data_IF_794897641923
#
_entry.id   IF_794897641923
#
_cell.length_a   1.000
_cell.length_b   1.000
_cell.length_c   1.000
_cell.angle_alpha   90.00
_cell.angle_beta   90.00
_cell.angle_gamma   90.00
#
_symmetry.space_group_name_H-M   'P 1'
#
loop_
_entity.id
_entity.type
_entity.pdbx_description
1 polymer ?
#
# COMPACT_ATOMS: atom_id res chain seq x y z
N UNK A 1 -10.06 -20.43 11.60
CA UNK A 1 -9.75 -19.46 11.56
C UNK A 1 -10.09 -18.60 10.56
N UNK A 2 -10.69 -17.66 10.77
CA UNK A 2 -11.05 -16.43 9.67
C UNK A 2 -10.49 -15.16 9.94
N UNK A 3 -10.17 -13.91 9.02
CA UNK A 3 -9.47 -13.00 8.92
C UNK A 3 -10.53 -11.81 8.69
N UNK A 4 -10.62 -11.01 9.95
CA UNK A 4 -11.10 -9.71 9.84
C UNK A 4 -10.01 -8.64 9.31
N UNK A 5 -10.22 -7.85 8.67
CA UNK A 5 -9.29 -6.43 8.00
C UNK A 5 -10.23 -5.18 8.15
N UNK A 6 -9.37 -4.51 8.77
CA UNK A 6 -9.61 -2.50 8.74
C UNK A 6 -8.99 -2.02 8.12
N UNK A 7 -9.80 -1.13 7.02
CA UNK A 7 -9.11 0.14 6.56
C UNK A 7 -9.23 1.31 7.46
N UNK A 8 -7.81 1.48 7.70
CA UNK A 8 -7.81 3.02 8.52
C UNK A 8 -8.01 4.25 7.56
N UNK A 9 -8.26 3.85 6.63
CA UNK A 9 -8.11 5.11 5.31
C UNK A 9 -7.02 6.12 5.18
N UNK A 10 -5.44 6.22 5.69
CA UNK A 10 -4.74 6.70 5.93
C UNK A 10 -3.62 5.94 6.69
N UNK A 11 -2.27 5.99 6.91
CA UNK A 11 -1.05 5.73 7.57
C UNK A 11 -1.23 6.33 9.00
N UNK A 12 -1.16 5.66 10.20
CA UNK A 12 -1.12 5.95 11.68
C UNK A 12 -0.03 4.92 12.15
N UNK A 13 0.29 5.60 13.29
CA UNK A 13 1.37 4.57 14.26
C UNK A 13 0.38 4.32 14.76
N UNK A 14 0.49 3.16 15.32
CA UNK A 14 -0.60 2.13 15.93
C UNK A 14 -0.07 2.20 17.70
N UNK A 15 -0.93 2.62 18.63
CA UNK A 15 -1.00 2.34 19.83
C UNK A 15 -1.92 0.94 20.15
N UNK A 16 -3.07 0.48 19.85
CA UNK A 16 -3.71 -0.27 20.37
C UNK A 16 -4.66 -0.78 19.83
N UNK A 17 -5.25 -1.90 20.03
CA UNK A 17 -6.44 -2.25 19.72
C UNK A 17 -7.25 -2.53 20.58
N UNK A 18 -8.72 -2.18 21.03
CA UNK A 18 -9.61 -2.67 21.70
C UNK A 18 -11.09 -3.21 21.15
N UNK A 19 -11.17 -4.39 22.15
CA UNK A 19 -12.27 -5.28 21.26
C UNK A 19 -13.56 -5.08 22.81
N UNK A 20 -14.78 -4.93 22.64
CA UNK A 20 -15.62 -5.03 23.27
C UNK A 20 -16.18 -6.27 22.84
N UNK A 21 -16.63 -7.07 23.80
CA UNK A 21 -17.20 -8.41 23.59
C UNK A 21 -18.75 -8.00 23.77
N UNK A 22 -19.94 -8.85 23.03
CA UNK A 22 -21.22 -8.91 22.88
C UNK A 22 -21.59 -9.46 24.32
N UNK A 23 -22.49 -8.18 25.18
CA UNK A 23 -23.17 -8.27 26.39
C UNK A 23 -23.92 -9.39 26.71
N UNK A 24 -24.22 -10.06 25.50
CA UNK A 24 -25.78 -11.24 25.40
C UNK A 24 -25.31 -11.90 26.76
N UNK A 25 -26.23 -12.70 27.50
CA UNK A 25 -25.83 -13.73 28.65
C UNK A 25 -25.60 -15.13 27.70
N UNK A 26 -25.59 -15.37 26.41
CA UNK A 26 -24.78 -16.68 26.05
C UNK A 26 -23.13 -16.04 25.89
N UNK A 27 -23.13 -14.81 25.74
CA UNK A 27 -21.46 -14.73 25.17
C UNK A 27 -20.81 -15.77 23.60
N UNK A 28 -21.78 -15.92 23.19
CA UNK A 28 -21.09 -17.07 21.87
C UNK A 28 -20.63 -16.40 20.85
N UNK A 29 -19.35 -16.34 20.24
CA UNK A 29 -18.69 -15.78 19.23
C UNK A 29 -17.75 -14.78 20.18
N UNK A 30 -17.49 -14.58 21.44
CA UNK A 30 -16.65 -14.33 22.40
C UNK A 30 -15.04 -14.66 21.52
N UNK A 31 -14.61 -13.60 21.25
CA UNK A 31 -13.01 -13.55 20.42
C UNK A 31 -12.02 -13.68 21.50
N UNK A 32 -10.84 -14.30 21.73
CA UNK A 32 -10.37 -14.34 22.87
C UNK A 32 -8.40 -15.29 22.61
N UNK A 33 -8.50 -15.40 21.06
CA UNK A 33 -7.37 -15.85 20.77
C UNK A 33 -7.00 -15.68 19.39
N UNK A 34 -5.76 -14.79 18.88
CA UNK A 34 -5.92 -14.78 17.53
C UNK A 34 -4.14 -14.01 17.45
N UNK A 35 -4.12 -13.54 16.34
CA UNK A 35 -3.10 -12.58 16.05
C UNK A 35 -3.12 -11.43 15.26
N UNK A 36 -2.30 -10.68 14.94
CA UNK A 36 -2.67 -9.33 14.60
C UNK A 36 -1.42 -9.25 13.92
N UNK A 37 -1.89 -8.72 12.00
CA UNK A 37 -0.91 -7.97 11.13
C UNK A 37 -1.47 -6.94 11.01
N UNK A 38 -0.35 -6.08 10.03
CA UNK A 38 -0.23 -4.96 9.78
C UNK A 38 0.19 -4.53 7.96
N UNK A 39 -0.78 -3.87 7.25
CA UNK A 39 0.01 -3.45 6.14
C UNK A 39 -0.45 -2.26 5.77
N UNK A 40 0.61 -1.59 4.54
CA UNK A 40 0.55 -0.77 4.00
C UNK A 40 -0.34 -0.74 3.16
N UNK A 41 -0.53 -1.57 2.22
CA UNK A 41 -0.98 -2.06 0.72
C UNK A 41 -2.61 -2.96 1.06
N UNK A 42 -2.59 -3.78 2.16
CA UNK A 42 -3.82 -4.60 1.95
C UNK A 42 -3.57 -5.97 1.98
N UNK A 43 -1.91 -6.03 1.29
CA UNK A 43 -1.72 -7.36 0.47
C UNK A 43 -0.47 -7.95 0.86
N UNK A 44 0.62 -6.78 1.69
CA UNK A 44 1.79 -7.70 1.73
C UNK A 44 1.81 -7.49 3.46
N UNK A 45 1.49 -8.21 4.23
CA UNK A 45 1.47 -8.15 5.94
C UNK A 45 2.38 -8.43 6.55
N UNK A 46 2.90 -7.55 7.50
CA UNK A 46 3.66 -7.69 8.35
C UNK A 46 2.61 -8.38 10.22
N UNK A 47 3.40 -9.36 10.43
CA UNK A 47 3.05 -9.85 11.65
C UNK A 47 3.37 -9.19 12.72
N UNK A 48 2.79 -8.44 13.72
CA UNK A 48 3.02 -7.97 14.66
C UNK A 48 2.81 -8.76 16.25
N UNK A 49 1.98 -9.76 16.32
CA UNK A 49 2.34 -10.46 16.94
C UNK A 49 0.73 -11.37 17.53
N UNK A 50 0.78 -12.26 18.43
CA UNK A 50 -0.47 -12.90 19.12
C UNK A 50 -0.93 -12.40 20.40
N UNK A 51 -2.07 -12.71 20.69
CA UNK A 51 -3.01 -12.57 21.71
C UNK A 51 -3.67 -13.20 22.20
N UNK A 52 -4.17 -13.69 23.36
CA UNK A 52 -4.79 -14.31 24.17
C UNK A 52 -5.51 -13.57 25.51
N UNK A 53 -7.26 -13.53 25.10
CA UNK A 53 -7.33 -13.07 26.39
C UNK A 53 -8.36 -13.71 27.16
N UNK A 54 -8.76 -12.76 28.32
CA UNK A 54 -9.39 -13.79 29.44
C UNK A 54 -10.73 -13.81 28.97
N UNK A 55 -11.63 -15.02 29.27
CA UNK A 55 -12.89 -15.15 28.68
C UNK A 55 -13.87 -14.97 29.52
N UNK A 56 -13.89 -13.85 29.74
CA UNK A 56 -15.38 -12.47 29.85
C UNK A 56 -14.92 -11.90 29.38
N UNK A 57 -16.57 -10.94 29.77
CA UNK A 57 -17.40 -10.03 29.33
C UNK A 57 -16.42 -8.66 29.15
N UNK A 58 -15.63 -8.30 29.93
CA UNK A 58 -14.93 -7.00 29.68
C UNK A 58 -14.20 -6.57 28.53
N UNK A 59 -13.70 -5.34 28.65
CA UNK A 59 -13.04 -4.93 27.34
C UNK A 59 -11.20 -5.58 27.04
N UNK A 60 -11.06 -5.83 25.85
CA UNK A 60 -10.01 -6.81 25.57
C UNK A 60 -9.01 -5.53 24.90
N UNK A 61 -8.05 -6.13 25.13
CA UNK A 61 -6.90 -4.78 24.55
C UNK A 61 -5.34 -5.51 24.46
N UNK A 62 -5.16 -5.26 22.65
CA UNK A 62 -4.09 -5.74 22.40
C UNK A 62 -3.17 -4.45 22.08
N UNK A 63 -2.20 -4.35 22.92
CA UNK A 63 -1.01 -3.33 22.56
C UNK A 63 -0.26 -3.51 21.36
N UNK A 64 0.36 -2.83 20.53
CA UNK A 64 1.31 -2.96 19.38
C UNK A 64 2.64 -2.63 20.46
N UNK A 65 3.98 -3.57 19.54
CA UNK A 65 4.65 -3.11 20.28
C UNK A 65 6.02 -2.47 19.08
N UNK A 66 6.75 -1.33 19.14
CA UNK A 66 7.18 -0.61 18.53
C UNK A 66 6.39 0.57 17.96
N UNK A 67 4.96 0.91 18.15
CA UNK A 67 3.88 1.74 17.61
C UNK A 67 4.43 1.35 15.43
N UNK A 68 3.98 0.47 15.37
CA UNK A 68 4.53 0.22 13.87
C UNK A 68 3.39 1.24 12.92
N UNK A 69 3.65 1.65 11.66
CA UNK A 69 2.75 2.28 10.60
C UNK A 69 2.18 1.29 9.74
N UNK A 70 1.07 1.75 10.09
CA UNK A 70 -0.14 0.92 8.90
C UNK A 70 -1.20 1.88 8.49
N UNK A 71 -1.76 1.46 7.40
CA UNK A 71 -3.02 1.71 7.01
C UNK A 71 -4.36 0.79 7.18
N UNK A 72 -3.61 -1.11 7.36
CA UNK A 72 -4.68 -1.55 7.03
C UNK A 72 -4.00 -2.53 8.59
N UNK A 73 -4.99 -2.92 9.50
CA UNK A 73 -4.97 -3.98 10.28
C UNK A 73 -5.78 -5.53 10.22
N UNK A 74 -5.39 -6.11 10.11
CA UNK A 74 -5.76 -7.81 10.21
C UNK A 74 -5.64 -8.21 11.66
N UNK A 75 -6.38 -8.87 11.99
CA UNK A 75 -6.64 -9.60 12.87
C UNK A 75 -7.05 -10.91 12.81
N UNK A 76 -6.88 -12.24 12.70
CA UNK A 76 -6.65 -13.77 12.27
C UNK A 76 -7.59 -14.06 13.60
N UNK A 77 -8.75 -14.32 13.88
CA UNK A 77 -8.91 -15.18 14.78
C UNK A 77 -9.00 -16.73 15.14
N UNK A 78 -8.66 -17.21 15.95
CA UNK A 78 -8.12 -18.70 15.82
C UNK A 78 -8.92 -19.05 17.00
N UNK A 79 -9.16 -18.49 17.81
CA UNK A 79 -10.83 -19.33 18.88
C UNK A 79 -11.73 -18.15 19.41
N UNK A 80 -12.80 -18.59 19.28
CA UNK A 80 -13.90 -18.11 19.77
C UNK A 80 -14.85 -18.73 20.75
N UNK A 81 -15.63 -18.34 21.68
CA UNK A 81 -16.79 -19.45 22.63
C UNK A 81 -17.89 -19.69 21.59
N UNK A 82 -17.83 -20.86 21.62
CA UNK A 82 -18.97 -21.18 20.41
C UNK A 82 -18.68 -21.23 18.49
N UNK A 83 -17.49 -20.93 18.47
CA UNK A 83 -17.17 -20.94 17.48
C UNK A 83 -17.54 -20.60 15.92
N UNK A 84 -17.92 -19.40 16.45
CA UNK A 84 -18.24 -18.19 15.50
C UNK A 84 -17.69 -16.96 16.35
N UNK A 85 -17.48 -15.89 15.39
CA UNK A 85 -16.97 -14.62 16.32
C UNK A 85 -17.95 -13.47 16.13
N UNK A 86 -18.47 -12.71 17.20
CA UNK A 86 -18.77 -11.73 17.64
C UNK A 86 -18.45 -10.82 18.36
N UNK A 87 -18.98 -9.38 18.50
CA UNK A 87 -18.42 -8.22 19.49
C UNK A 87 -19.41 -7.40 19.18
N UNK A 88 -19.42 -6.08 19.91
CA UNK A 88 -20.06 -4.88 20.00
C UNK A 88 -19.70 -4.15 19.16
N UNK A 89 -18.12 -3.98 19.13
CA UNK A 89 -16.98 -2.67 19.08
C UNK A 89 -15.94 -3.66 18.65
N UNK A 90 -14.96 -3.06 17.78
CA UNK A 90 -13.46 -3.19 17.40
C UNK A 90 -13.19 -1.67 17.16
N UNK A 91 -12.12 -0.88 17.89
CA UNK A 91 -11.29 -0.02 17.46
C UNK A 91 -9.86 -0.19 17.38
N UNK A 92 -9.49 0.65 16.83
CA UNK A 92 -8.21 0.46 16.18
C UNK A 92 -7.48 2.44 17.20
N UNK A 93 -6.75 2.70 17.86
CA UNK A 93 -6.55 3.48 18.74
C UNK A 93 -4.60 4.06 17.70
N UNK A 94 -4.62 4.98 17.02
CA UNK A 94 -3.44 5.66 16.99
C UNK A 94 -2.73 6.19 17.94
N UNK A 95 -1.15 6.02 18.19
CA UNK A 95 -0.69 6.76 19.03
C UNK A 95 -1.24 8.00 19.55
N UNK A 96 -0.73 8.49 20.75
CA UNK A 96 -1.74 10.07 21.14
C UNK A 96 -0.09 10.79 20.44
N UNK A 97 -1.01 11.74 19.92
CA UNK A 97 -0.27 13.16 19.39
C UNK A 97 0.10 12.70 17.93
N UNK A 98 0.39 11.57 17.57
CA UNK A 98 0.44 11.32 16.06
C UNK A 98 -0.50 11.85 15.12
N UNK A 99 -0.09 11.76 13.89
CA UNK A 99 -0.81 12.45 12.89
C UNK A 99 -1.16 11.06 11.80
N UNK A 100 -2.30 10.98 11.27
CA UNK A 100 -2.53 10.14 10.40
C UNK A 100 -1.49 10.61 9.05
N UNK A 101 -1.57 10.25 8.01
CA UNK A 101 -0.66 10.24 6.89
C UNK A 101 -1.69 10.17 5.92
N UNK A 102 -2.00 10.80 4.82
CA UNK A 102 -2.55 10.46 3.44
C UNK A 102 -1.98 9.47 2.25
N UNK A 103 -2.09 8.32 2.43
CA UNK A 103 -1.21 8.04 0.58
C UNK A 103 -1.34 8.61 0.02
N UNK A 104 -0.60 8.98 -0.71
CA UNK A 104 -0.55 9.99 -2.02
C UNK A 104 -0.22 11.56 -1.65
N UNK A 105 -0.15 12.48 -0.57
CA UNK A 105 -0.28 13.67 0.16
C UNK A 105 1.10 13.62 0.15
N UNK A 106 2.29 13.84 -0.90
CA UNK A 106 3.27 14.21 -1.14
C UNK A 106 4.18 15.28 -0.78
N UNK A 107 3.52 16.61 -0.68
CA UNK A 107 3.46 17.50 -0.32
C UNK A 107 3.39 18.41 1.28
N UNK A 108 2.42 16.93 1.77
CA UNK A 108 2.04 16.93 3.27
C UNK A 108 1.04 17.90 3.68
N UNK A 109 0.42 18.59 2.49
CA UNK A 109 -0.92 19.85 3.06
C UNK A 109 -2.17 19.07 3.60
N UNK A 110 -2.36 18.09 4.08
CA UNK A 110 -3.47 17.03 4.13
C UNK A 110 -4.40 16.97 2.78
N UNK A 111 -4.12 17.16 1.71
CA UNK A 111 -4.97 17.18 0.45
C UNK A 111 -4.26 16.14 -0.26
N UNK A 112 -5.17 15.56 -1.24
CA UNK A 112 -4.27 14.58 -2.07
C UNK A 112 -5.16 15.60 -3.41
N UNK A 113 -4.67 16.54 -4.37
CA UNK A 113 -4.70 17.35 -5.24
C UNK A 113 -3.42 17.29 -6.21
N UNK A 114 -3.90 18.15 -7.46
CA UNK A 114 -2.83 18.50 -8.52
C UNK A 114 -1.62 19.04 -8.32
N UNK A 115 -1.43 19.62 -6.95
CA UNK A 115 -0.38 19.82 -6.56
C UNK A 115 0.62 18.53 -5.63
N UNK A 116 -0.20 17.28 -5.46
CA UNK A 116 0.74 16.32 -5.23
C UNK A 116 0.97 15.37 -6.23
N UNK A 117 0.25 15.62 -7.35
CA UNK A 117 0.91 14.50 -8.34
C UNK A 117 1.60 15.72 -9.25
N UNK A 118 1.78 16.74 -9.27
CA UNK A 118 2.95 17.73 -9.54
C UNK A 118 4.08 17.35 -8.63
N UNK A 119 4.39 17.57 -7.35
CA UNK A 119 5.51 17.04 -6.74
C UNK A 119 5.95 15.57 -6.93
N UNK A 120 5.19 14.56 -7.40
CA UNK A 120 5.81 13.62 -7.76
C UNK A 120 6.61 13.25 -9.21
N UNK A 121 6.50 14.12 -9.70
CA UNK A 121 7.11 14.48 -11.03
C UNK A 121 8.70 14.71 -10.66
N UNK A 122 8.94 15.45 -9.40
CA UNK A 122 10.06 15.97 -9.06
C UNK A 122 11.08 15.11 -8.41
N UNK A 123 9.93 14.37 -7.84
CA UNK A 123 10.43 12.66 -6.40
C UNK A 123 10.93 11.63 -7.15
N UNK A 124 10.40 11.61 -8.07
CA UNK A 124 10.05 10.68 -9.55
C UNK A 124 11.39 9.52 -9.33
N UNK A 125 11.62 8.43 -9.08
CA UNK A 125 13.00 7.76 -8.90
C UNK A 125 14.00 7.79 -7.89
N UNK A 126 13.25 8.99 -6.90
CA UNK A 126 14.18 9.06 -5.73
C UNK A 126 13.81 7.66 -5.01
N UNK A 127 15.03 6.91 -4.31
CA UNK A 127 14.98 5.32 -3.04
C UNK A 127 15.77 6.02 -1.74
N UNK A 128 15.20 4.98 -1.50
CA UNK A 128 15.43 4.90 0.16
C UNK A 128 16.75 5.11 0.53
N UNK A 129 17.45 6.12 1.05
CA UNK A 129 18.79 6.31 1.17
C UNK A 129 19.20 7.63 0.05
N UNK A 130 18.39 7.82 -1.05
CA UNK A 130 18.80 8.95 -1.67
C UNK A 130 18.77 10.49 -0.60
N UNK A 131 19.61 11.36 -0.80
CA UNK A 131 19.33 12.55 0.32
C UNK A 131 18.38 13.34 0.24
N UNK A 132 17.55 13.19 -0.78
CA UNK A 132 16.15 13.90 -0.78
C UNK A 132 14.79 13.09 -0.51
N UNK A 133 15.04 11.64 -0.11
CA UNK A 133 14.10 10.57 -0.21
C UNK A 133 13.32 11.02 1.62
N UNK A 134 14.05 11.66 2.52
CA UNK A 134 13.47 11.98 3.52
C UNK A 134 12.33 13.09 3.74
N UNK A 135 11.93 12.68 5.05
CA UNK A 135 10.83 13.87 6.48
C UNK A 135 9.51 13.10 5.06
N UNK A 136 8.45 14.52 4.29
CA UNK A 136 7.36 14.23 4.11
C UNK A 136 7.76 13.54 2.17
N UNK A 137 8.71 13.68 2.00
CA UNK A 137 9.14 12.88 0.42
C UNK A 137 9.07 11.60 0.45
N UNK A 138 9.42 10.95 1.54
CA UNK A 138 9.48 9.39 2.03
C UNK A 138 8.03 9.05 1.53
N UNK A 139 6.69 10.14 2.46
CA UNK A 139 5.13 9.56 1.96
C UNK A 139 4.89 9.03 0.64
N UNK A 140 5.44 9.94 -0.18
CA UNK A 140 5.29 9.38 -1.73
C UNK A 140 5.51 8.00 -2.15
N UNK A 141 6.55 7.06 -1.33
CA UNK A 141 6.96 5.82 -1.62
C UNK A 141 5.37 5.40 -0.69
N UNK A 142 4.33 5.19 -1.37
CA UNK A 142 2.81 4.59 -1.21
C UNK A 142 3.16 3.51 -0.61
N UNK A 143 3.48 2.47 -1.39
CA UNK A 143 3.41 0.81 -1.12
C UNK A 143 5.03 0.38 -0.42
N UNK A 144 5.71 1.25 0.09
CA UNK A 144 6.82 1.36 0.95
C UNK A 144 7.86 0.37 0.21
N UNK A 145 8.23 0.60 -0.88
CA UNK A 145 9.12 -0.71 -1.77
C UNK A 145 10.16 0.02 -1.64
N UNK A 146 10.87 1.44 -1.15
CA UNK A 146 11.72 2.07 -0.77
C UNK A 146 12.05 2.80 -2.14
N UNK A 147 10.70 3.00 -3.66
CA UNK A 147 11.19 3.48 -4.84
C UNK A 147 10.15 4.82 -5.11
N UNK A 148 10.26 5.44 -5.21
CA UNK A 148 9.27 6.47 -5.44
C UNK A 148 8.60 6.23 -7.10
N UNK A 149 7.73 5.37 -7.75
CA UNK A 149 7.60 5.04 -8.86
C UNK A 149 6.33 5.33 -9.78
N UNK A 150 6.39 5.16 -11.05
CA UNK A 150 4.66 5.18 -11.52
C UNK A 150 3.69 4.43 -10.67
N UNK A 151 3.87 3.49 -9.64
CA UNK A 151 2.60 2.78 -9.19
C UNK A 151 2.48 3.88 -8.09
N UNK A 152 3.28 4.63 -7.56
CA UNK A 152 2.73 5.90 -6.28
C UNK A 152 1.99 6.66 -7.48
N UNK A 153 2.42 6.88 -8.93
CA UNK A 153 1.73 8.34 -8.80
C UNK A 153 0.63 7.75 -9.90
N UNK A 154 0.49 6.64 -9.96
CA UNK A 154 -1.29 5.62 -10.08
C UNK A 154 -2.20 5.82 -8.92
N UNK A 155 -1.76 5.44 -8.06
CA UNK A 155 -2.27 5.67 -6.72
C UNK A 155 -3.05 7.34 -6.55
N UNK A 156 -2.16 7.95 -6.97
CA UNK A 156 -2.32 9.56 -6.58
C UNK A 156 -3.71 10.07 -7.64
N UNK A 157 -3.19 9.53 -8.94
CA UNK A 157 -4.03 9.73 -10.11
C UNK A 157 -5.58 9.49 -9.85
N UNK A 158 -5.67 8.22 -9.28
CA UNK A 158 -6.64 7.37 -8.71
C UNK A 158 -7.90 8.37 -8.16
N UNK A 159 -6.79 8.79 -6.94
CA UNK A 159 -7.33 9.56 -5.87
C UNK A 159 -8.10 10.47 -6.36
N UNK A 160 -7.37 11.35 -7.14
CA UNK A 160 -8.16 12.86 -8.22
C UNK A 160 -8.98 12.62 -9.07
N UNK A 161 -9.14 11.41 -9.49
CA UNK A 161 -10.49 11.01 -10.47
C UNK A 161 -12.09 10.71 -9.04
N UNK A 162 -11.40 10.44 -8.28
CA UNK A 162 -12.90 10.50 -7.33
C UNK A 162 -12.97 11.81 -6.83
N UNK A 163 -12.68 12.81 -6.61
CA UNK A 163 -12.88 14.21 -6.78
C UNK A 163 -13.52 15.51 -7.16
N UNK A 164 -13.37 14.87 -8.66
CA UNK A 164 -13.80 15.79 -9.87
C UNK A 164 -15.28 15.16 -10.36
N UNK A 165 -15.97 15.98 -10.14
CA UNK A 165 -17.58 16.11 -11.09
C UNK A 165 -16.76 15.69 -12.18
N UNK A 166 -18.03 14.41 -12.79
CA UNK A 166 -17.69 13.92 -14.05
C UNK A 166 -17.38 14.68 -15.35
N UNK A 167 -16.31 15.05 -15.53
CA UNK A 167 -16.08 15.89 -16.97
C UNK A 167 -15.52 13.87 -17.31
N UNK A 168 -16.21 13.59 -18.33
CA UNK A 168 -15.97 12.43 -18.77
C UNK A 168 -14.71 11.85 -19.64
N UNK A 169 -13.78 11.08 -18.21
CA UNK A 169 -12.57 10.64 -19.11
C UNK A 169 -12.22 10.33 -20.12
N UNK A 170 -12.01 10.34 -21.32
CA UNK A 170 -11.70 10.37 -22.48
C UNK A 170 -10.97 8.72 -22.24
N UNK A 171 -11.94 7.35 -22.58
CA UNK A 171 -11.01 5.68 -22.12
C UNK A 171 -9.64 5.84 -22.70
N UNK A 172 -9.05 5.12 -21.70
CA UNK A 172 -7.72 4.88 -21.93
C UNK A 172 -7.46 4.10 -23.53
N UNK A 173 -6.99 5.25 -24.61
CA UNK A 173 -6.50 3.97 -25.93
C UNK A 173 -5.23 3.97 -26.39
N UNK A 174 -4.96 3.45 -27.61
CA UNK A 174 -3.70 2.84 -28.17
C UNK A 174 -3.39 1.60 -27.71
N UNK A 175 -2.05 1.58 -28.07
CA UNK A 175 -1.17 0.53 -27.83
C UNK A 175 0.36 0.42 -27.22
N UNK A 176 0.95 -0.47 -26.46
CA UNK A 176 2.02 -0.47 -25.96
C UNK A 176 2.54 -1.68 -26.85
N UNK A 177 3.74 -1.85 -27.21
CA UNK A 177 4.71 -2.49 -27.96
C UNK A 177 6.22 -2.75 -27.82
N UNK A 178 6.58 -3.63 -27.03
CA UNK A 178 7.89 -3.78 -26.58
C UNK A 178 8.65 -4.62 -27.68
N UNK A 179 9.59 -4.00 -28.48
CA UNK A 179 10.67 -4.13 -29.85
C UNK A 179 11.86 -4.55 -28.97
N UNK A 180 12.77 -5.36 -29.89
CA UNK A 180 13.74 -5.95 -29.24
C UNK A 180 14.76 -5.75 -30.62
N UNK A 181 15.62 -5.25 -30.28
CA UNK A 181 16.62 -4.76 -31.40
C UNK A 181 17.47 -5.20 -32.46
N UNK A 182 17.47 -6.45 -32.47
CA UNK A 182 17.36 -7.51 -33.51
C UNK A 182 16.16 -8.68 -32.88
N UNK A 183 16.52 -9.97 -34.44
CA UNK A 183 15.76 -11.45 -34.29
C UNK A 183 16.50 -12.60 -33.02
N UNK A 184 17.35 -12.11 -33.48
CA UNK A 184 18.28 -13.36 -32.69
C UNK A 184 19.37 -12.82 -32.05
N UNK A 185 19.79 -13.29 -30.86
CA UNK A 185 21.42 -12.77 -29.98
C UNK A 185 22.42 -13.94 -29.96
N UNK A 186 23.43 -13.56 -29.33
CA UNK A 186 25.06 -14.33 -29.12
C UNK A 186 25.10 -13.86 -27.51
N UNK A 187 25.59 -15.30 -27.00
CA UNK A 187 25.97 -15.20 -25.57
C UNK A 187 27.21 -13.44 -25.53
N UNK A 188 26.94 -12.57 -24.75
CA UNK A 188 27.65 -11.33 -24.57
C UNK A 188 26.98 -10.29 -25.57
N UNK A 189 25.87 -10.57 -26.01
CA UNK A 189 25.33 -9.13 -26.98
C UNK A 189 24.61 -8.42 -26.11
N UNK A 190 24.09 -7.12 -25.88
CA UNK A 190 23.70 -6.27 -25.65
C UNK A 190 22.48 -6.42 -26.33
N UNK A 191 21.16 -6.87 -25.43
CA UNK A 191 19.82 -6.75 -26.20
C UNK A 191 19.13 -5.34 -25.70
N UNK A 192 18.66 -4.57 -26.58
CA UNK A 192 17.72 -3.54 -26.67
C UNK A 192 16.56 -3.42 -26.92
N UNK A 193 15.84 -3.46 -25.56
CA UNK A 193 14.19 -3.78 -25.44
C UNK A 193 13.48 -2.10 -25.40
N UNK A 194 12.90 -1.88 -26.34
CA UNK A 194 11.95 -0.14 -26.44
C UNK A 194 10.96 -0.78 -26.38
N UNK A 195 10.50 0.41 -25.43
CA UNK A 195 9.05 0.40 -25.31
C UNK A 195 8.45 1.61 -26.36
N UNK A 196 7.60 0.86 -26.99
CA UNK A 196 6.54 2.11 -27.97
C UNK A 196 5.21 2.16 -27.96
N UNK A 197 4.65 3.34 -27.59
CA UNK A 197 3.21 4.19 -27.01
C UNK A 197 3.09 4.29 -28.71
N UNK A 198 1.82 3.91 -29.18
CA UNK A 198 1.07 4.16 -30.29
C UNK A 198 -0.22 4.47 -30.33
N UNK A 199 -0.92 5.85 -30.53
CA UNK A 199 -1.89 6.73 -30.67
C UNK A 199 -2.17 6.79 -29.11
N UNK A 200 -1.85 6.61 -28.32
CA UNK A 200 -2.09 6.88 -26.73
C UNK A 200 -2.66 7.56 -26.18
N UNK A 201 -3.76 7.68 -25.67
CA UNK A 201 -5.20 8.80 -25.09
C UNK A 201 -5.17 8.62 -23.93
N UNK A 202 -5.16 9.86 -22.83
CA UNK A 202 -5.70 9.24 -21.50
C UNK A 202 -4.24 8.80 -20.73
N UNK A 203 -3.31 8.04 -20.83
CA UNK A 203 -2.63 7.51 -20.02
C UNK A 203 -1.76 8.88 -19.27
N UNK A 204 -2.20 9.00 -18.10
CA UNK A 204 -1.25 9.48 -16.96
C UNK A 204 -0.18 8.35 -16.39
N UNK A 205 0.08 7.75 -16.81
CA UNK A 205 1.13 6.81 -15.72
C UNK A 205 1.52 5.41 -16.51
N UNK A 206 2.51 4.50 -16.61
CA UNK A 206 2.72 3.48 -17.17
C UNK A 206 3.65 3.15 -16.44
N UNK A 207 3.32 1.74 -15.36
CA UNK A 207 4.20 0.71 -15.01
C UNK A 207 4.43 -0.94 -15.47
N UNK A 208 5.51 -1.05 -15.88
CA UNK A 208 5.24 -2.64 -16.10
C UNK A 208 6.48 -3.18 -15.48
N UNK A 209 6.97 -4.35 -15.25
CA UNK A 209 7.78 -5.62 -14.94
C UNK A 209 8.17 -6.06 -15.90
N UNK A 210 9.57 -6.21 -16.21
CA UNK A 210 10.17 -6.98 -17.35
C UNK A 210 11.36 -7.88 -16.68
N UNK A 211 10.14 -9.33 -16.31
CA UNK A 211 11.33 -10.41 -15.87
C UNK A 211 12.06 -11.27 -16.42
N UNK A 212 13.20 -10.85 -15.74
CA UNK A 212 14.57 -11.82 -16.88
C UNK A 212 15.11 -12.49 -16.11
N UNK A 213 15.71 -13.70 -16.29
CA UNK A 213 17.04 -14.88 -15.36
C UNK A 213 18.01 -14.03 -15.01
N UNK A 214 18.53 -13.58 -13.86
CA UNK A 214 19.32 -12.85 -13.37
C UNK A 214 20.90 -13.58 -13.92
N UNK A 215 20.45 -15.16 -13.83
CA UNK A 215 21.57 -15.86 -14.36
C UNK A 215 22.36 -15.60 -15.74
N UNK A 216 21.82 -15.24 -16.44
CA UNK A 216 21.89 -15.86 -18.18
C UNK A 216 21.96 -14.24 -18.60
N UNK A 217 21.43 -13.16 -17.76
CA UNK A 217 21.35 -11.85 -18.30
C UNK A 217 21.92 -10.81 -16.98
N UNK A 218 22.13 -9.72 -17.43
CA UNK A 218 22.29 -8.62 -16.92
C UNK A 218 22.38 -7.31 -17.23
N UNK A 219 21.40 -6.47 -16.23
CA UNK A 219 20.70 -5.23 -16.42
C UNK A 219 22.01 -3.75 -15.90
N UNK A 220 21.90 -3.82 -17.29
CA UNK A 220 23.41 -2.53 -17.73
C UNK A 220 22.14 -1.11 -17.47
N UNK A 221 21.14 -0.46 -17.81
CA UNK A 221 20.14 0.20 -17.23
C UNK A 221 19.20 0.50 -18.33
N UNK A 222 18.22 1.76 -18.13
CA UNK A 222 17.41 2.33 -19.02
C UNK A 222 18.17 4.03 -19.29
N UNK A 223 17.46 3.71 -20.64
CA UNK A 223 17.47 5.44 -21.29
C UNK A 223 16.27 5.44 -21.99
N UNK A 224 16.01 6.91 -21.06
CA UNK A 224 14.98 7.72 -21.58
C UNK A 224 15.37 8.12 -22.62
N UNK A 225 14.73 8.11 -23.92
CA UNK A 225 14.49 9.11 -24.76
C UNK A 225 12.96 9.75 -25.32
N UNK A 226 13.19 11.20 -24.89
CA UNK A 226 12.14 12.05 -25.08
C UNK A 226 10.88 11.51 -25.49
N UNK A 227 9.98 11.69 -24.46
CA UNK A 227 8.43 11.61 -24.48
C UNK A 227 8.22 12.38 -25.31
#
# INVERSE_FOLDING_TARGET
>A
PFDMTMNLHGIAKLDKIQYLPSSERDSHGQIYKGRIATSFDGSNWTENGTFEWNKDGGVKEYKFKGEPEAQYVKMTVEETKGGQASGTELYVFKTPGSKMKKPGDINNDNRIDENDFTSYLNYCGLRKGDKDFEGYVSNGDINRNGLIDAYDISVVATQLKSGVSSKQVAPVAGSITLVADKKAYQAGDVITLTVKGKDLVSLNALSFALPYNATDFEFIGIDVKDM
#
